data_IF_324795400686
#
_entry.id   IF_324795400686
#
_cell.length_a   1.000
_cell.length_b   1.000
_cell.length_c   1.000
_cell.angle_alpha   90.00
_cell.angle_beta   90.00
_cell.angle_gamma   90.00
#
_symmetry.space_group_name_H-M   'P 1'
#
loop_
_entity.id
_entity.type
_entity.pdbx_description
1 polymer ?
#
# COMPACT_ATOMS: atom_id res chain seq x y z
N UNK A 1 -9.63 -3.40 -10.17
CA UNK A 1 -9.33 -1.82 -10.39
C UNK A 1 -8.08 -2.17 -10.69
N UNK A 2 -7.20 -1.12 -11.51
CA UNK A 2 -5.84 -1.29 -11.23
C UNK A 2 -5.51 0.17 -10.94
N UNK A 3 -4.82 0.32 -9.79
CA UNK A 3 -3.69 1.70 -9.83
C UNK A 3 -2.50 1.51 -10.71
N UNK A 4 -2.10 2.84 -10.88
CA UNK A 4 -1.29 2.86 -12.39
C UNK A 4 -0.14 4.18 -11.70
N UNK A 5 -0.44 5.10 -11.17
CA UNK A 5 0.05 6.01 -10.84
C UNK A 5 -0.30 6.44 -8.95
N UNK A 6 0.21 6.70 -8.43
CA UNK A 6 0.65 7.56 -7.16
C UNK A 6 0.16 9.50 -6.88
N UNK A 7 -0.63 9.65 -6.22
CA UNK A 7 -0.02 11.00 -6.22
C UNK A 7 0.30 11.27 -4.84
N UNK A 8 1.51 12.03 -4.86
CA UNK A 8 2.33 12.87 -3.33
C UNK A 8 2.30 13.82 -3.60
N UNK A 9 2.41 14.41 -1.96
CA UNK A 9 2.33 15.68 -1.55
C UNK A 9 3.47 15.89 -0.55
N UNK A 10 3.68 16.87 0.09
CA UNK A 10 4.36 17.33 1.25
C UNK A 10 3.41 16.59 2.38
N UNK A 11 1.97 16.63 2.58
CA UNK A 11 1.71 15.93 3.45
C UNK A 11 1.61 14.33 3.57
N UNK A 12 0.71 13.48 2.77
CA UNK A 12 1.22 12.73 2.74
C UNK A 12 2.57 11.53 2.84
N UNK A 13 3.90 12.17 1.82
CA UNK A 13 4.94 12.05 2.22
C UNK A 13 5.07 11.91 3.87
N UNK A 14 5.36 13.21 4.33
CA UNK A 14 5.65 13.44 5.82
C UNK A 14 4.73 12.70 6.76
N UNK A 15 3.41 12.27 6.64
CA UNK A 15 2.66 11.25 6.80
C UNK A 15 3.52 9.58 7.08
N UNK A 16 3.79 9.34 5.75
CA UNK A 16 3.83 8.20 5.64
C UNK A 16 5.72 8.12 6.10
N UNK A 17 6.41 9.03 6.37
CA UNK A 17 7.47 8.97 6.82
C UNK A 17 7.45 8.67 8.32
N UNK A 18 6.33 9.29 8.66
CA UNK A 18 6.22 8.90 10.72
C UNK A 18 6.56 7.26 10.51
N UNK A 19 6.19 6.79 9.91
CA UNK A 19 5.57 4.94 9.65
C UNK A 19 6.85 4.38 8.88
N UNK A 20 8.51 5.29 9.13
CA UNK A 20 9.51 5.04 8.36
C UNK A 20 9.62 3.89 7.34
N UNK A 21 8.36 4.68 6.11
CA UNK A 21 8.23 4.06 4.81
C UNK A 21 8.34 5.48 3.88
N UNK A 22 9.12 4.91 3.20
CA UNK A 22 9.27 6.19 1.76
C UNK A 22 8.63 6.34 1.00
N UNK A 23 8.62 7.11 0.49
CA UNK A 23 7.72 7.32 -1.24
C UNK A 23 7.83 6.17 -2.30
N UNK A 24 9.41 5.62 -2.74
CA UNK A 24 9.83 5.04 -3.31
C UNK A 24 9.58 3.43 -2.41
N UNK A 25 9.70 3.59 -1.54
CA UNK A 25 9.15 1.89 -1.09
C UNK A 25 7.87 1.42 -0.91
N UNK A 26 6.60 2.43 -0.51
CA UNK A 26 5.60 2.63 -1.39
C UNK A 26 5.19 2.08 -2.57
N UNK A 27 6.02 2.82 -3.66
CA UNK A 27 5.53 3.21 -4.83
C UNK A 27 6.53 1.13 -5.27
N UNK A 28 7.67 0.81 -4.32
CA UNK A 28 7.74 -0.63 -5.27
C UNK A 28 6.50 -1.93 -4.38
N UNK A 29 5.95 -1.11 -3.56
CA UNK A 29 5.35 -2.58 -2.91
C UNK A 29 4.06 -2.06 -3.60
N UNK A 30 3.84 -1.02 -4.77
CA UNK A 30 2.61 -1.30 -5.12
C UNK A 30 2.49 -1.39 -7.00
N UNK A 31 3.72 -1.34 -7.48
CA UNK A 31 4.29 -1.45 -8.81
C UNK A 31 5.15 -3.29 -9.20
N UNK A 32 6.02 -3.24 -7.99
CA UNK A 32 7.29 -4.09 -8.15
C UNK A 32 6.48 -5.59 -7.97
N UNK A 33 5.58 -5.83 -6.99
CA UNK A 33 5.15 -7.26 -6.52
C UNK A 33 3.70 -7.64 -6.67
N UNK A 34 3.37 -8.52 -6.73
CA UNK A 34 1.97 -8.82 -6.62
C UNK A 34 1.38 -8.77 -5.33
N UNK A 35 0.32 -7.71 -5.33
CA UNK A 35 -0.06 -7.39 -3.89
C UNK A 35 -1.58 -7.67 -3.92
N UNK A 36 -2.29 -7.68 -2.85
CA UNK A 36 -3.74 -8.07 -1.99
C UNK A 36 -4.18 -6.98 -2.17
N UNK A 37 -4.93 -6.09 -3.48
CA UNK A 37 -5.86 -4.95 -3.45
C UNK A 37 -6.69 -5.38 -3.04
N UNK A 38 -7.68 -4.67 -1.90
CA UNK A 38 -9.15 -4.97 -1.36
C UNK A 38 -9.65 -3.86 -1.09
N UNK A 39 -11.09 -3.98 -1.06
CA UNK A 39 -11.56 -2.51 -0.66
C UNK A 39 -12.02 -2.45 0.62
N UNK A 40 -11.76 -1.08 1.02
CA UNK A 40 -12.74 -1.04 2.49
C UNK A 40 -13.88 -0.29 2.30
N UNK A 41 -14.10 0.05 3.30
CA UNK A 41 -15.05 0.50 3.70
C UNK A 41 -15.09 2.22 3.60
N UNK A 42 -16.25 2.79 3.13
CA UNK A 42 -16.33 4.18 2.82
C UNK A 42 -15.45 4.69 1.77
N UNK A 43 -15.61 3.41 0.33
CA UNK A 43 -14.77 4.36 -0.83
C UNK A 43 -12.95 4.05 -1.18
N UNK A 44 -12.57 3.65 -0.16
CA UNK A 44 -10.92 3.32 0.25
C UNK A 44 -10.52 2.07 -0.06
N UNK A 45 -9.16 2.40 -0.51
CA UNK A 45 -8.70 0.75 -1.15
C UNK A 45 -7.49 0.92 -0.16
N UNK A 46 -7.10 -0.54 -0.38
CA UNK A 46 -5.71 -1.20 0.76
C UNK A 46 -5.25 -2.01 0.33
N UNK A 47 -3.94 -2.25 0.31
CA UNK A 47 -2.73 -2.78 -0.22
C UNK A 47 -2.30 -3.90 0.67
N UNK A 48 -2.03 -5.36 0.39
CA UNK A 48 -1.24 -5.61 1.20
C UNK A 48 0.01 -6.32 0.65
N UNK A 49 0.91 -6.03 0.54
CA UNK A 49 2.33 -6.14 -0.60
C UNK A 49 3.43 -6.09 0.34
N UNK A 50 4.87 -6.91 -0.25
CA UNK A 50 6.10 -6.98 0.26
C UNK A 50 7.08 -6.36 -0.37
N UNK A 51 7.52 -5.42 -0.06
CA UNK A 51 9.18 -4.87 -0.61
C UNK A 51 9.72 -5.82 -0.98
N UNK A 52 10.69 -5.50 -2.21
CA UNK A 52 11.84 -6.57 -2.66
C UNK A 52 12.75 -6.99 -1.08
N UNK A 53 12.79 -5.91 -0.49
CA UNK A 53 13.61 -5.57 0.86
C UNK A 53 13.15 -6.85 1.85
N UNK A 54 11.77 -6.87 1.88
CA UNK A 54 11.37 -8.17 2.24
C UNK A 54 10.36 -8.02 3.66
N UNK A 55 10.06 -6.45 3.89
CA UNK A 55 9.24 -6.13 4.60
C UNK A 55 7.76 -6.12 3.91
N UNK A 56 6.79 -6.27 4.93
CA UNK A 56 5.67 -6.23 4.56
C UNK A 56 4.68 -4.93 4.60
N UNK A 57 4.19 -4.42 3.70
CA UNK A 57 3.75 -3.40 4.06
C UNK A 57 2.41 -3.47 3.92
N UNK A 58 1.35 -2.63 4.39
CA UNK A 58 -0.10 -1.91 4.79
C UNK A 58 -0.01 -0.82 4.16
N UNK A 59 -0.67 -0.32 3.26
CA UNK A 59 -1.21 0.70 2.46
C UNK A 59 -2.94 0.62 2.23
N UNK A 60 -3.16 2.24 2.62
CA UNK A 60 -4.23 2.91 2.44
C UNK A 60 -4.41 3.79 0.90
N UNK A 61 -5.46 3.65 0.51
CA UNK A 61 -5.25 4.60 -1.08
C UNK A 61 -6.78 5.18 -0.54
N UNK A 62 -6.51 6.67 -1.19
CA UNK A 62 -8.15 6.99 -1.69
C UNK A 62 -7.25 7.23 -3.12
N UNK A 63 -8.61 6.44 -4.10
CA UNK A 63 -9.07 6.31 -5.38
C UNK A 63 -9.12 7.45 -5.77
N UNK A 64 -8.89 7.98 -6.64
CA UNK A 64 -9.21 9.10 -7.69
C UNK A 64 -9.84 8.40 -9.02
N UNK A 65 -8.97 9.62 -10.09
CA UNK A 65 -9.68 9.10 -11.46
C UNK A 65 -8.65 8.63 -12.83
N UNK A 66 -8.98 7.88 -13.23
CA UNK A 66 -7.84 6.81 -14.39
C UNK A 66 -6.86 6.34 -14.08
N UNK A 67 -7.45 5.63 -12.21
CA UNK A 67 -5.50 4.66 -12.05
C UNK A 67 -4.91 5.17 -11.16
N UNK A 68 -5.32 6.59 -10.93
CA UNK A 68 -4.68 7.72 -10.13
C UNK A 68 -5.32 7.25 -8.28
N UNK A 69 -4.46 7.19 -7.90
CA UNK A 69 -4.33 7.02 -6.24
C UNK A 69 -3.59 7.98 -5.25
N UNK A 70 -4.48 8.30 -4.12
CA UNK A 70 -3.98 9.16 -3.62
C UNK A 70 -3.20 8.28 -2.26
N UNK A 71 -2.11 7.95 -1.57
CA UNK A 71 -1.68 7.44 -0.43
C UNK A 71 -2.45 8.54 0.87
N UNK A 72 -3.27 7.57 1.78
CA UNK A 72 -3.43 8.02 3.08
C UNK A 72 -2.67 7.37 3.89
N UNK A 73 -1.77 6.34 4.62
CA UNK A 73 -1.12 5.92 5.14
C UNK A 73 -0.84 4.81 4.38
N UNK A 74 0.40 4.47 4.99
CA UNK A 74 1.54 3.06 4.76
C UNK A 74 2.46 2.56 5.80
N UNK A 75 2.22 1.39 6.54
CA UNK A 75 2.79 1.20 7.48
C UNK A 75 3.47 0.02 7.80
N UNK A 76 4.21 -0.73 8.40
CA UNK A 76 4.39 -2.19 8.60
C UNK A 76 2.72 -3.42 8.82
N UNK A 77 2.67 -4.10 8.17
CA UNK A 77 1.73 -5.14 8.61
C UNK A 77 1.51 -5.32 9.78
N UNK A 78 0.48 -5.11 10.56
CA UNK A 78 0.20 -6.44 12.08
C UNK A 78 0.35 -7.83 11.40
N UNK A 79 0.76 -8.37 12.58
CA UNK A 79 0.53 -9.72 12.73
C UNK A 79 -0.59 -10.50 12.06
N UNK A 80 -2.32 -10.04 12.58
CA UNK A 80 -3.14 -10.50 11.54
C UNK A 80 -3.57 -10.19 10.50
N UNK A 81 -2.98 -9.14 9.58
CA UNK A 81 -2.63 -8.86 8.50
C UNK A 81 -1.52 -9.55 7.97
N UNK A 82 -0.35 -9.93 8.63
CA UNK A 82 1.18 -10.53 7.94
C UNK A 82 0.36 -12.24 7.67
N UNK A 83 -0.51 -12.64 8.35
CA UNK A 83 -0.54 -14.03 8.27
C UNK A 83 -2.11 -13.72 7.26
N UNK A 84 -2.93 -13.12 7.08
CA UNK A 84 -3.44 -13.06 6.12
C UNK A 84 -3.05 -12.39 4.77
N UNK A 85 -2.09 -12.40 4.55
CA UNK A 85 -1.37 -12.10 3.41
C UNK A 85 -0.65 -13.53 3.06
N UNK A 86 0.07 -13.90 3.56
CA UNK A 86 0.43 -15.03 3.47
C UNK A 86 -0.57 -16.23 3.51
N UNK A 87 -1.52 -16.32 3.88
CA UNK A 87 -2.52 -17.03 3.57
C UNK A 87 -3.07 -17.30 1.79
N UNK A 88 -3.03 -15.87 1.53
CA UNK A 88 -3.86 -15.78 0.24
C UNK A 88 -2.62 -15.62 -1.02
N UNK A 89 -1.05 -15.47 -0.48
CA UNK A 89 -0.25 -14.91 -1.56
C UNK A 89 0.52 -16.28 -1.27
N UNK A 90 0.20 -17.11 -0.48
CA UNK A 90 1.45 -18.36 0.14
C UNK A 90 0.97 -19.57 -0.80
N UNK A 91 1.03 -19.42 -2.21
CA UNK A 91 1.33 -20.60 -3.08
C UNK A 91 3.03 -20.40 -3.57
#
# INVERSE_FOLDING_TARGET
MKITSLEWDAANITHIARHNISPEELEEAVYDNPGIWERGRTGRYYLLSRTLSGRYIFAVFEYMKNGLARPVTARDMTDTEHRRYERRCGK
#
